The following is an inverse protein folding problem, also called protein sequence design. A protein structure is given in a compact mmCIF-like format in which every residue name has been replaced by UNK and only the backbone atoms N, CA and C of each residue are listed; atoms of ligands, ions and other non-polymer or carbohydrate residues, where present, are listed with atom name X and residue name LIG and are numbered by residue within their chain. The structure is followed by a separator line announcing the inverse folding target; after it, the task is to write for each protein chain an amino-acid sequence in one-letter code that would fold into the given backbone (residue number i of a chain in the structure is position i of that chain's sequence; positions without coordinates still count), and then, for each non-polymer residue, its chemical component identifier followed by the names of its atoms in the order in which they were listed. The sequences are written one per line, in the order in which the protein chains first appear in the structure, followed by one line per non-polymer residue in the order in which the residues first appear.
data_IF_132171062983
#
_entry.id   IF_132171062983
#
_cell.length_a   1.000
_cell.length_b   1.000
_cell.length_c   1.000
_cell.angle_alpha   90.00
_cell.angle_beta   90.00
_cell.angle_gamma   90.00
#
_symmetry.space_group_name_H-M   'P 1'
#
loop_
_entity.id
_entity.type
_entity.pdbx_description
1 polymer ?
#
# COMPACT_ATOMS: atom_id res chain seq x y z
N UNK A 1 -23.83 5.55 -7.40
CA UNK A 1 -24.47 5.52 -8.23
C UNK A 1 -25.49 5.98 -8.17
N UNK A 2 -26.62 6.26 -7.68
CA UNK A 2 -27.61 6.98 -7.29
C UNK A 2 -27.63 8.50 -7.38
N UNK A 3 -26.46 9.36 -6.45
CA UNK A 3 -26.40 10.57 -6.52
C UNK A 3 -26.06 11.23 -7.70
N UNK A 4 -24.98 10.69 -8.64
CA UNK A 4 -24.69 11.18 -9.74
C UNK A 4 -25.92 11.54 -10.64
N UNK A 5 -27.23 10.45 -10.79
CA UNK A 5 -28.10 10.45 -11.63
C UNK A 5 -29.47 11.26 -11.14
N UNK A 6 -28.79 11.59 -10.20
CA UNK A 6 -29.74 12.92 -9.46
C UNK A 6 -29.67 14.33 -9.89
N UNK A 7 -28.25 14.53 -9.62
CA UNK A 7 -27.63 15.82 -10.07
C UNK A 7 -27.64 15.75 -11.31
N UNK A 8 -26.47 14.57 -12.26
CA UNK A 8 -26.98 15.02 -13.77
C UNK A 8 -28.56 15.24 -14.61
N UNK A 9 -29.61 14.40 -13.71
CA UNK A 9 -31.05 14.79 -14.46
C UNK A 9 -31.40 16.06 -13.86
N UNK A 10 -31.40 16.39 -12.98
CA UNK A 10 -31.48 17.52 -12.21
C UNK A 10 -30.82 18.85 -12.90
N UNK A 11 -29.78 18.64 -13.20
CA UNK A 11 -29.26 19.35 -14.16
C UNK A 11 -29.73 19.84 -15.71
N UNK A 12 -30.17 18.73 -16.19
CA UNK A 12 -30.75 18.80 -17.77
C UNK A 12 -32.15 19.32 -17.69
N UNK A 13 -32.84 19.44 -16.25
CA UNK A 13 -33.89 19.86 -16.53
C UNK A 13 -33.91 21.02 -16.14
N UNK A 14 -33.35 21.47 -15.27
CA UNK A 14 -33.45 22.97 -14.36
C UNK A 14 -32.32 24.07 -15.72
N UNK A 15 -31.48 23.37 -16.71
CA UNK A 15 -30.99 23.89 -17.93
C UNK A 15 -31.53 24.01 -18.59
N UNK A 16 -32.87 23.30 -19.25
CA UNK A 16 -33.71 23.56 -19.92
C UNK A 16 -34.66 24.13 -19.62
N UNK A 17 -34.95 24.62 -18.27
CA UNK A 17 -36.44 25.13 -18.09
C UNK A 17 -35.56 26.75 -17.86
N UNK A 18 -34.47 27.26 -17.27
CA UNK A 18 -34.16 28.38 -17.51
C UNK A 18 -33.68 29.11 -19.08
N UNK A 19 -33.27 28.51 -19.78
CA UNK A 19 -33.10 27.91 -21.25
C UNK A 19 -34.32 29.17 -21.74
N UNK A 20 -35.21 28.83 -21.34
CA UNK A 20 -36.24 29.13 -22.59
C UNK A 20 -36.92 30.74 -21.86
N UNK A 21 -36.08 31.58 -20.91
CA UNK A 21 -36.31 32.74 -20.24
C UNK A 21 -35.36 33.59 -20.72
N UNK A 22 -34.21 33.32 -21.16
CA UNK A 22 -33.02 34.10 -20.99
C UNK A 22 -32.42 34.83 -22.37
N UNK A 23 -32.62 33.83 -23.07
CA UNK A 23 -31.63 33.87 -24.45
C UNK A 23 -32.26 35.15 -24.89
N UNK A 24 -33.09 36.00 -24.98
CA UNK A 24 -33.57 37.19 -25.60
C UNK A 24 -32.97 38.08 -25.30
N UNK A 25 -31.89 38.64 -24.25
CA UNK A 25 -31.34 39.74 -23.64
C UNK A 25 -30.29 39.35 -23.51
N UNK A 26 -29.14 38.82 -23.73
CA UNK A 26 -28.21 39.05 -23.16
C UNK A 26 -26.71 38.03 -24.08
N UNK A 27 -25.98 38.94 -24.62
CA UNK A 27 -25.22 37.55 -25.72
C UNK A 27 -24.28 37.09 -24.58
N UNK A 28 -23.52 37.40 -23.51
CA UNK A 28 -23.15 36.54 -22.35
C UNK A 28 -23.94 35.21 -21.99
N UNK A 29 -24.98 35.53 -22.42
CA UNK A 29 -26.00 34.10 -21.60
C UNK A 29 -25.42 32.63 -22.80
N UNK A 30 -24.63 33.19 -23.91
CA UNK A 30 -24.36 31.85 -24.44
C UNK A 30 -23.03 31.33 -24.23
N UNK A 31 -21.69 31.68 -23.73
CA UNK A 31 -20.81 31.22 -22.75
C UNK A 31 -21.21 30.47 -21.77
N UNK A 32 -22.13 30.82 -21.07
CA UNK A 32 -22.72 29.78 -19.84
C UNK A 32 -23.56 28.96 -20.72
N UNK A 33 -24.39 29.26 -21.72
CA UNK A 33 -24.94 28.29 -21.81
C UNK A 33 -24.18 27.15 -22.78
N UNK A 34 -23.47 27.48 -23.14
CA UNK A 34 -22.52 26.26 -23.85
C UNK A 34 -21.72 25.79 -22.87
N UNK A 35 -21.42 26.08 -21.78
CA UNK A 35 -20.74 25.48 -20.53
C UNK A 35 -21.72 24.06 -20.05
N UNK A 36 -22.88 24.77 -19.63
CA UNK A 36 -24.08 23.64 -19.51
C UNK A 36 -24.23 22.23 -20.55
N UNK A 37 -23.86 22.50 -21.60
CA UNK A 37 -24.56 21.63 -23.00
C UNK A 37 -22.96 20.95 -23.20
N UNK A 38 -21.80 21.22 -22.89
CA UNK A 38 -20.63 20.85 -21.94
C UNK A 38 -20.68 19.63 -21.50
N UNK A 39 -20.87 20.50 -20.00
CA UNK A 39 -21.66 19.49 -18.83
C UNK A 39 -22.44 18.41 -19.24
N UNK A 40 -23.32 18.30 -19.77
CA UNK A 40 -24.23 17.33 -20.17
C UNK A 40 -23.72 16.47 -21.29
N UNK A 41 -22.91 16.64 -22.06
CA UNK A 41 -22.08 15.91 -23.07
C UNK A 41 -21.05 15.21 -22.45
N UNK A 42 -20.23 15.79 -21.24
CA UNK A 42 -19.16 15.15 -20.74
C UNK A 42 -19.97 14.16 -19.60
N UNK A 43 -20.71 14.45 -19.28
CA UNK A 43 -21.44 13.50 -18.24
C UNK A 43 -22.57 12.38 -18.83
N UNK A 44 -22.94 12.58 -20.30
CA UNK A 44 -23.83 11.77 -21.12
C UNK A 44 -22.50 10.82 -21.61
N UNK A 45 -21.58 11.24 -22.06
CA UNK A 45 -20.45 10.62 -22.60
C UNK A 45 -19.73 9.32 -21.29
N UNK A 46 -19.69 10.10 -20.39
CA UNK A 46 -19.16 9.27 -18.85
C UNK A 46 -20.49 8.20 -18.62
N UNK A 47 -20.91 8.60 -19.00
CA UNK A 47 -22.67 7.28 -18.62
C UNK A 47 -22.29 6.22 -19.88
N UNK A 48 -21.88 6.54 -21.57
CA UNK A 48 -21.93 5.59 -22.11
C UNK A 48 -21.39 4.33 -22.23
N UNK A 49 -19.56 4.67 -21.30
CA UNK A 49 -18.58 4.31 -21.69
C UNK A 49 -17.91 3.76 -20.24
N UNK A 50 -17.13 2.48 -20.76
CA UNK A 50 -16.91 1.92 -19.27
C UNK A 50 -15.45 2.57 -18.94
N UNK A 51 -15.17 2.31 -17.41
CA UNK A 51 -14.26 3.41 -16.56
C UNK A 51 -13.06 3.55 -17.53
N UNK A 52 -12.15 2.66 -18.25
CA UNK A 52 -11.17 3.06 -19.57
C UNK A 52 -11.56 3.98 -20.14
N UNK A 53 -12.41 3.36 -20.76
CA UNK A 53 -13.11 4.26 -21.90
C UNK A 53 -13.73 6.16 -21.66
N UNK A 54 -13.53 6.24 -20.11
CA UNK A 54 -14.48 7.62 -19.49
C UNK A 54 -12.96 8.27 -19.21
N UNK A 55 -11.69 7.21 -18.66
CA UNK A 55 -10.76 7.74 -18.32
C UNK A 55 -9.79 8.31 -19.80
N UNK A 56 -9.82 7.62 -20.59
CA UNK A 56 -8.38 8.00 -22.26
C UNK A 56 -9.82 8.93 -23.11
N UNK A 57 -10.97 8.84 -22.45
CA UNK A 57 -11.76 10.02 -23.36
C UNK A 57 -11.78 11.33 -22.90
N UNK A 58 -11.97 11.60 -21.08
CA UNK A 58 -11.73 12.79 -20.46
C UNK A 58 -10.02 13.37 -20.67
N UNK A 59 -9.00 12.74 -20.49
CA UNK A 59 -7.88 13.00 -20.62
C UNK A 59 -7.70 13.59 -22.55
N UNK A 60 -8.28 13.05 -23.34
CA UNK A 60 -8.00 13.58 -24.62
C UNK A 60 -8.69 14.68 -24.94
N UNK A 61 -9.91 15.11 -24.14
CA UNK A 61 -10.66 16.03 -24.18
C UNK A 61 -9.68 17.25 -23.41
N UNK A 62 -9.18 16.98 -22.56
CA UNK A 62 -8.16 17.85 -21.03
C UNK A 62 -6.87 18.36 -21.87
N UNK A 63 -6.57 17.20 -22.93
CA UNK A 63 -5.09 17.94 -23.85
C UNK A 63 -5.69 18.77 -24.63
N UNK A 64 -6.66 18.61 -25.35
CA UNK A 64 -7.57 19.51 -26.48
C UNK A 64 -7.87 20.61 -26.00
N UNK A 65 -8.35 20.66 -24.57
CA UNK A 65 -8.77 22.23 -24.20
C UNK A 65 -7.86 22.88 -23.44
N UNK A 66 -6.35 22.06 -22.90
CA UNK A 66 -5.48 22.76 -22.82
C UNK A 66 -4.29 23.46 -23.95
N UNK A 67 -4.37 22.56 -24.78
CA UNK A 67 -4.15 23.08 -26.43
C UNK A 67 -4.48 24.38 -26.44
N UNK A 68 -6.03 24.83 -26.89
CA UNK A 68 -6.81 25.40 -26.92
C UNK A 68 -6.49 26.77 -25.86
N UNK A 69 -6.03 26.50 -24.50
CA UNK A 69 -6.23 27.79 -23.93
C UNK A 69 -4.61 28.26 -23.97
N UNK A 70 -3.36 27.37 -24.42
CA UNK A 70 -1.70 27.88 -25.46
C UNK A 70 -2.39 28.83 -26.21
N UNK A 71 -3.34 28.04 -27.17
CA UNK A 71 -3.52 29.03 -28.50
C UNK A 71 -4.54 30.55 -28.43
N UNK A 72 -5.10 30.51 -27.43
CA UNK A 72 -5.61 31.73 -26.76
C UNK A 72 -5.06 32.67 -26.16
N UNK A 73 -4.20 32.27 -25.18
CA UNK A 73 -3.21 32.88 -24.58
C UNK A 73 -2.01 33.79 -25.36
N UNK A 74 -1.74 32.92 -26.62
CA UNK A 74 -1.29 33.63 -27.79
C UNK A 74 -1.31 34.50 -28.56
N UNK A 75 -3.00 34.69 -28.39
CA UNK A 75 -3.60 35.42 -29.54
C UNK A 75 -4.75 36.61 -28.73
N UNK A 76 -4.63 36.60 -26.66
CA UNK A 76 -5.47 37.45 -26.14
C UNK A 76 -4.78 39.19 -26.76
N UNK A 77 -3.52 39.87 -27.46
CA UNK A 77 -3.21 40.70 -27.72
C UNK A 77 -3.85 41.34 -28.32
N UNK A 78 -5.19 40.34 -29.43
CA UNK A 78 -5.92 40.63 -30.82
C UNK A 78 -6.99 40.71 -30.70
N UNK A 79 -7.59 39.73 -29.96
CA UNK A 79 -9.23 40.22 -29.78
C UNK A 79 -9.22 39.93 -28.41
N UNK A 80 -10.03 41.14 -28.05
CA UNK A 80 -10.84 41.35 -26.85
C UNK A 80 -11.58 40.02 -25.99
N UNK A 81 -12.38 38.99 -27.13
CA UNK A 81 -12.76 37.61 -26.87
C UNK A 81 -11.63 36.43 -26.27
N UNK A 82 -10.90 36.53 -26.71
CA UNK A 82 -10.15 35.61 -26.33
C UNK A 82 -9.85 34.89 -24.88
N UNK A 83 -9.87 35.93 -23.82
CA UNK A 83 -10.04 35.68 -22.46
C UNK A 83 -11.32 34.67 -21.78
N UNK A 84 -12.04 35.18 -22.56
CA UNK A 84 -13.86 34.27 -22.28
C UNK A 84 -13.56 32.96 -23.12
N UNK A 85 -12.73 32.48 -24.13
CA UNK A 85 -12.34 31.15 -24.57
C UNK A 85 -11.21 30.66 -23.62
N UNK A 86 -10.33 31.51 -23.11
CA UNK A 86 -9.41 30.09 -22.16
C UNK A 86 -10.04 30.47 -20.90
N UNK A 87 -11.61 30.97 -20.64
CA UNK A 87 -11.94 30.49 -18.98
C UNK A 87 -12.87 29.55 -19.81
N UNK A 88 -13.61 29.36 -20.92
CA UNK A 88 -14.29 28.18 -21.09
C UNK A 88 -13.09 27.17 -21.25
N UNK A 89 -12.49 26.70 -21.70
CA UNK A 89 -11.30 25.83 -21.79
C UNK A 89 -10.79 24.90 -20.13
N UNK A 90 -10.59 26.36 -19.57
CA UNK A 90 -9.95 26.20 -18.24
C UNK A 90 -11.14 25.11 -17.31
N UNK A 91 -12.40 25.67 -17.64
CA UNK A 91 -14.05 25.08 -17.04
C UNK A 91 -13.81 23.33 -17.42
N UNK A 92 -13.37 23.29 -18.67
CA UNK A 92 -13.22 22.00 -19.28
C UNK A 92 -12.20 21.24 -18.49
N UNK A 93 -10.84 21.76 -18.55
CA UNK A 93 -9.95 21.26 -18.02
C UNK A 93 -10.33 20.81 -16.16
N UNK A 94 -11.25 21.47 -15.93
CA UNK A 94 -11.19 21.33 -14.36
C UNK A 94 -11.95 20.22 -14.09
N UNK A 95 -13.08 20.33 -15.21
CA UNK A 95 -14.61 19.03 -15.24
C UNK A 95 -13.73 17.62 -15.03
N UNK A 96 -13.13 17.61 -16.41
CA UNK A 96 -12.12 16.65 -16.56
C UNK A 96 -11.44 16.04 -15.49
N UNK A 97 -10.78 16.77 -14.82
CA UNK A 97 -9.54 16.74 -13.63
C UNK A 97 -10.58 16.41 -12.24
N UNK A 98 -11.72 17.02 -11.94
CA UNK A 98 -12.93 16.29 -10.82
C UNK A 98 -13.16 14.86 -11.62
N UNK A 99 -13.63 14.44 -12.63
CA UNK A 99 -13.94 13.19 -13.43
C UNK A 99 -13.10 12.34 -12.85
N UNK A 100 -11.96 11.94 -13.66
CA UNK A 100 -10.65 11.24 -13.08
C UNK A 100 -10.32 11.18 -11.68
N UNK A 101 -10.34 12.25 -10.99
CA UNK A 101 -10.30 12.30 -9.78
C UNK A 101 -11.40 11.08 -8.48
N UNK A 102 -12.44 12.01 -9.46
CA UNK A 102 -13.54 11.07 -8.54
C UNK A 102 -13.68 9.34 -8.82
N UNK A 103 -13.26 8.89 -10.53
CA UNK A 103 -13.60 7.71 -10.56
C UNK A 103 -11.88 7.21 -10.19
N UNK A 104 -11.20 7.42 -10.09
CA UNK A 104 -9.63 7.05 -9.25
C UNK A 104 -9.98 6.55 -7.92
N UNK A 105 -10.97 7.92 -7.25
CA UNK A 105 -10.86 7.55 -5.87
C UNK A 105 -12.00 6.93 -5.31
N UNK A 106 -13.16 7.09 -5.91
CA UNK A 106 -14.34 5.87 -5.93
C UNK A 106 -14.13 4.19 -6.40
N UNK A 107 -12.96 4.19 -6.81
CA UNK A 107 -12.97 3.18 -7.56
C UNK A 107 -12.33 1.94 -6.30
N UNK A 108 -13.43 1.05 -6.62
CA UNK A 108 -13.23 -0.23 -5.29
C UNK A 108 -11.77 -1.01 -5.81
N UNK A 109 -10.70 -0.78 -6.66
CA UNK A 109 -10.08 -1.91 -6.78
C UNK A 109 -9.28 -1.77 -6.24
N UNK A 110 -8.46 -0.36 -5.62
CA UNK A 110 -7.47 -0.27 -4.77
C UNK A 110 -7.75 -0.96 -3.63
N UNK A 111 -9.35 -0.79 -3.16
CA UNK A 111 -9.77 -1.38 -2.18
C UNK A 111 -9.73 -3.60 -2.47
N UNK A 112 -9.88 -3.91 -3.48
CA UNK A 112 -9.86 -4.91 -3.69
C UNK A 112 -8.50 -5.91 -3.92
N UNK A 113 -7.33 -4.62 -4.31
CA UNK A 113 -6.08 -5.07 -4.28
C UNK A 113 -5.40 -5.17 -2.77
N UNK A 114 -5.80 -4.13 -2.11
CA UNK A 114 -5.67 -4.24 -0.97
C UNK A 114 -5.99 -5.70 -0.40
N UNK A 115 -6.93 -5.97 -0.20
CA UNK A 115 -8.02 -6.81 0.60
C UNK A 115 -6.80 -8.34 -0.51
N UNK A 116 -6.71 -8.66 -1.57
CA UNK A 116 -6.03 -9.30 -1.66
C UNK A 116 -4.46 -9.58 -1.47
N UNK A 117 -4.05 -8.48 -1.25
CA UNK A 117 -2.44 -8.81 -0.47
C UNK A 117 -2.83 -8.96 0.57
N UNK A 118 -3.42 -8.38 1.61
CA UNK A 118 -3.76 -9.23 2.58
C UNK A 118 -4.09 -10.32 3.39
N UNK A 119 -5.20 -11.11 1.95
CA UNK A 119 -5.01 -12.86 1.59
C UNK A 119 -3.90 -13.75 1.76
N UNK A 120 -3.17 -12.90 1.18
CA UNK A 120 -1.70 -12.91 0.72
C UNK A 120 -0.78 -13.15 1.68
N UNK A 121 -0.86 -12.09 2.31
CA UNK A 121 -0.21 -11.87 3.74
C UNK A 121 -0.21 -12.84 5.15
N UNK A 122 -1.79 -12.94 5.19
CA UNK A 122 -2.27 -14.02 6.00
C UNK A 122 -2.04 -15.25 5.80
N UNK A 123 -2.19 -15.54 4.47
CA UNK A 123 -1.79 -17.00 4.12
C UNK A 123 -0.02 -17.89 4.56
N UNK A 124 0.78 -16.22 4.61
CA UNK A 124 2.34 -16.22 4.37
C UNK A 124 2.58 -16.75 5.92
N UNK A 125 1.57 -15.93 6.77
CA UNK A 125 1.74 -16.15 8.44
C UNK A 125 0.98 -17.24 8.91
N UNK A 126 -0.15 -17.69 8.24
CA UNK A 126 -0.40 -19.34 8.58
C UNK A 126 0.30 -20.14 8.61
N UNK A 127 1.21 -20.36 7.43
CA UNK A 127 2.57 -20.99 6.52
C UNK A 127 3.35 -20.89 7.57
N UNK A 128 3.75 -19.60 7.85
CA UNK A 128 5.19 -19.63 8.86
C UNK A 128 4.86 -19.99 10.18
N UNK A 129 3.63 -19.85 11.19
CA UNK A 129 3.06 -20.21 12.56
C UNK A 129 3.17 -21.72 12.30
N UNK A 130 2.74 -22.36 11.48
CA UNK A 130 2.52 -23.51 11.18
C UNK A 130 4.04 -24.34 10.87
N UNK A 131 5.09 -24.06 10.46
CA UNK A 131 6.23 -24.53 10.40
C UNK A 131 7.09 -24.10 11.73
N UNK A 132 7.07 -22.97 12.37
CA UNK A 132 7.10 -22.36 13.78
C UNK A 132 6.84 -23.51 14.38
N UNK A 133 5.44 -23.59 14.48
CA UNK A 133 4.68 -24.83 15.65
C UNK A 133 5.34 -26.40 15.36
N UNK A 134 5.83 -26.91 14.57
CA UNK A 134 6.52 -28.02 13.80
C UNK A 134 7.96 -27.82 14.30
N UNK A 135 8.92 -26.83 14.33
CA UNK A 135 9.86 -26.44 14.93
C UNK A 135 10.29 -26.19 15.99
N UNK A 136 9.28 -25.64 16.75
CA UNK A 136 10.03 -25.17 17.73
C UNK A 136 8.61 -25.40 18.95
N UNK A 137 8.07 -26.15 18.88
CA UNK A 137 7.07 -26.77 19.85
C UNK A 137 7.18 -26.64 21.08
N UNK A 138 6.19 -25.94 22.13
CA UNK A 138 6.66 -25.53 23.13
C UNK A 138 7.48 -24.38 24.01
N UNK A 139 8.16 -23.31 22.41
CA UNK A 139 8.42 -22.14 22.73
C UNK A 139 7.48 -21.23 22.82
N UNK A 140 7.85 -19.94 23.38
CA UNK A 140 7.29 -18.90 24.06
C UNK A 140 7.76 -17.69 23.56
N UNK A 141 6.63 -17.00 22.39
CA UNK A 141 7.13 -16.06 21.38
C UNK A 141 6.82 -15.03 21.53
N UNK A 142 7.99 -13.96 21.29
CA UNK A 142 7.65 -12.35 21.33
C UNK A 142 7.58 -12.10 20.20
N UNK A 143 6.24 -11.24 19.87
CA UNK A 143 5.80 -10.85 18.34
C UNK A 143 6.88 -9.42 18.02
N UNK A 144 7.58 -8.98 17.04
CA UNK A 144 7.93 -7.89 17.37
C UNK A 144 7.27 -7.02 16.29
N UNK A 145 6.46 -6.08 17.04
CA UNK A 145 5.19 -5.08 16.02
C UNK A 145 5.90 -3.52 15.46
N UNK A 146 5.13 -3.22 14.46
CA UNK A 146 5.28 -1.64 14.16
C UNK A 146 4.68 -1.07 15.95
N UNK A 147 5.27 0.21 16.04
CA UNK A 147 4.45 1.42 17.30
C UNK A 147 3.03 1.25 16.23
N UNK A 148 1.90 1.40 17.31
CA UNK A 148 0.71 1.29 16.95
C UNK A 148 0.19 0.64 15.61
N UNK A 149 0.53 -0.52 15.67
CA UNK A 149 0.37 -1.91 14.76
C UNK A 149 -1.31 -2.45 14.76
N UNK A 150 -1.84 -2.12 15.76
CA UNK A 150 -3.63 -2.08 16.33
C UNK A 150 -4.28 -1.11 14.86
N UNK A 151 -3.53 -0.18 14.62
CA UNK A 151 -3.62 1.15 13.34
C UNK A 151 -4.01 0.08 12.05
N UNK A 152 -3.33 -0.64 11.88
CA UNK A 152 -2.85 -1.76 10.90
C UNK A 152 -3.35 -2.40 10.58
N UNK A 153 -4.19 -2.90 9.54
CA UNK A 153 -5.05 -4.03 9.42
C UNK A 153 -3.93 -5.01 8.71
N UNK A 154 -2.95 -4.74 8.15
CA UNK A 154 -2.13 -5.53 7.47
C UNK A 154 -1.34 -6.25 8.79
N UNK A 155 -0.71 -5.56 9.27
CA UNK A 155 -0.33 -6.51 10.75
C UNK A 155 -1.14 -7.26 11.89
N UNK A 156 -2.60 -6.88 11.48
CA UNK A 156 -3.43 -7.96 12.73
C UNK A 156 -3.85 -9.09 11.67
N UNK A 157 -3.81 -8.84 10.23
CA UNK A 157 -4.22 -10.18 9.61
C UNK A 157 -2.61 -10.89 9.70
N UNK A 158 -1.18 -10.46 9.52
CA UNK A 158 -0.39 -11.12 9.97
C UNK A 158 -0.29 -12.09 11.41
N UNK A 159 -0.80 -11.06 12.31
CA UNK A 159 -0.79 -11.43 13.88
C UNK A 159 -1.86 -12.73 13.31
N UNK A 160 -2.96 -12.67 13.03
CA UNK A 160 -4.02 -13.56 13.10
C UNK A 160 -4.07 -14.90 12.45
N UNK A 161 -2.99 -14.76 11.33
CA UNK A 161 -2.17 -15.82 10.33
C UNK A 161 -1.86 -16.71 11.34
N UNK A 162 -0.50 -16.00 11.95
CA UNK A 162 0.43 -16.29 12.86
C UNK A 162 0.06 -17.27 13.94
N UNK A 163 -1.30 -16.93 14.33
CA UNK A 163 -1.87 -17.22 15.82
C UNK A 163 -2.78 -18.69 15.48
N UNK A 164 -3.37 -18.57 14.17
CA UNK A 164 -4.04 -19.24 13.04
C UNK A 164 -2.88 -20.89 12.80
N UNK A 165 -1.48 -20.53 12.56
CA UNK A 165 -0.98 -21.53 12.49
C UNK A 165 0.06 -21.82 13.66
N UNK A 166 0.06 -20.95 14.57
CA UNK A 166 1.33 -21.35 15.66
C UNK A 166 0.33 -22.80 16.49
N UNK A 167 -1.57 -22.12 16.50
CA UNK A 167 -2.06 -22.89 17.26
C UNK A 167 -1.93 -22.74 19.18
N UNK A 168 -2.05 -24.37 19.27
CA UNK A 168 -1.79 -23.89 20.72
C UNK A 168 0.14 -24.42 21.25
N UNK A 169 0.55 -24.62 20.23
CA UNK A 169 1.96 -25.60 20.20
C UNK A 169 3.19 -23.97 20.87
N UNK A 170 2.94 -22.83 20.46
CA UNK A 170 3.53 -21.88 20.59
C UNK A 170 2.17 -20.71 21.60
N UNK A 171 3.22 -20.13 22.40
CA UNK A 171 2.57 -19.74 23.76
C UNK A 171 2.77 -18.27 23.40
N UNK A 172 2.03 -17.16 22.54
CA UNK A 172 2.87 -15.87 22.46
C UNK A 172 2.79 -14.80 23.81
N UNK A 173 3.78 -14.77 24.37
CA UNK A 173 4.32 -14.35 25.74
C UNK A 173 4.02 -13.15 25.93
N UNK A 174 4.57 -12.06 24.24
CA UNK A 174 4.37 -10.92 24.20
C UNK A 174 4.46 -10.56 22.84
N UNK A 175 3.45 -9.47 22.73
CA UNK A 175 3.26 -8.44 21.55
C UNK A 175 3.79 -6.96 21.57
N UNK A 176 5.12 -6.89 21.48
CA UNK A 176 5.81 -5.19 21.31
C UNK A 176 6.32 -4.87 20.62
N UNK A 177 6.98 -3.79 20.54
CA UNK A 177 7.92 -2.95 19.27
C UNK A 177 9.52 -2.02 19.64
N UNK A 178 10.13 -2.15 18.84
CA UNK A 178 11.54 -1.35 19.27
C UNK A 178 11.11 0.22 19.87
N UNK A 179 12.17 0.00 20.89
CA UNK A 179 11.88 1.44 21.39
C UNK A 179 13.27 2.25 20.81
N UNK A 180 13.03 3.35 19.93
CA UNK A 180 14.01 3.81 19.57
C UNK A 180 14.22 5.04 19.93
N UNK A 181 14.97 5.74 20.75
CA UNK A 181 15.17 7.43 21.39
C UNK A 181 15.47 8.10 20.28
N UNK A 182 14.60 9.59 20.70
CA UNK A 182 14.69 10.41 19.79
C UNK A 182 15.52 10.97 20.72
N UNK A 183 16.55 11.60 19.18
CA UNK A 183 17.61 12.31 19.82
C UNK A 183 17.33 13.85 20.48
N UNK A 184 18.47 14.38 21.39
CA UNK A 184 17.64 15.33 22.64
C UNK A 184 18.29 16.63 21.03
N UNK A 185 17.25 17.67 21.80
CA UNK A 185 17.09 18.65 21.01
C UNK A 185 16.44 18.93 19.58
N UNK A 186 15.90 17.68 19.06
CA UNK A 186 15.06 17.64 18.13
C UNK A 186 13.67 18.32 18.52
N UNK A 187 13.41 19.28 17.63
CA UNK A 187 12.51 20.88 17.52
C UNK A 187 10.87 20.41 17.05
N UNK A 188 10.65 19.60 16.24
CA UNK A 188 9.84 17.87 15.65
C UNK A 188 9.97 17.22 15.93
N UNK A 189 9.73 16.02 17.33
CA UNK A 189 10.00 14.67 17.66
C UNK A 189 8.71 13.81 16.10
N UNK A 190 7.77 14.42 15.85
CA UNK A 190 6.98 14.05 15.23
C UNK A 190 7.31 13.77 13.81
N UNK A 191 8.84 14.55 13.57
CA UNK A 191 9.35 14.27 12.00
C UNK A 191 10.76 12.83 11.76
N UNK A 192 10.90 12.72 13.03
CA UNK A 192 11.35 11.66 13.29
C UNK A 192 10.61 10.23 13.31
N UNK A 193 9.55 10.16 14.04
CA UNK A 193 8.55 9.66 14.29
C UNK A 193 8.11 8.79 12.73
N UNK A 194 8.34 9.72 11.99
CA UNK A 194 8.06 9.34 10.40
C UNK A 194 9.23 8.85 9.81
N UNK A 195 10.40 8.87 10.24
CA UNK A 195 11.35 7.82 9.47
C UNK A 195 11.00 6.58 9.47
N UNK A 196 11.37 6.01 8.54
CA UNK A 196 11.36 4.08 8.67
C UNK A 196 12.04 3.52 9.23
N UNK A 197 10.97 3.04 10.42
CA UNK A 197 11.65 2.04 11.37
C UNK A 197 13.41 1.59 10.62
N UNK A 198 13.50 1.50 9.92
CA UNK A 198 14.78 0.48 9.09
C UNK A 198 15.78 1.64 9.54
N UNK A 199 15.95 2.46 9.20
CA UNK A 199 16.64 3.58 8.81
C UNK A 199 17.13 4.04 10.71
N UNK A 200 16.00 3.92 11.65
CA UNK A 200 16.78 4.42 13.18
C UNK A 200 16.95 3.11 14.11
N UNK A 201 16.33 2.38 13.44
CA UNK A 201 16.80 0.83 14.44
C UNK A 201 17.80 0.02 14.01
N UNK A 202 18.74 0.29 15.40
CA UNK A 202 20.14 -0.28 15.74
C UNK A 202 19.88 -1.58 16.79
N UNK A 203 20.87 -2.09 16.59
CA UNK A 203 20.81 -3.55 17.18
C UNK A 203 20.96 -3.82 18.62
N UNK A 204 21.40 -3.13 18.95
CA UNK A 204 21.37 -2.35 20.47
C UNK A 204 19.87 -2.12 20.85
N UNK A 205 19.03 -1.33 20.28
CA UNK A 205 17.27 -1.22 20.24
C UNK A 205 16.34 -2.56 20.37
N UNK A 206 17.27 -3.31 19.18
CA UNK A 206 16.85 -4.30 19.39
C UNK A 206 16.66 -5.39 20.77
N UNK A 207 17.76 -5.53 21.00
CA UNK A 207 18.80 -6.19 21.97
C UNK A 207 17.90 -5.58 23.46
N UNK A 208 17.54 -4.56 23.66
CA UNK A 208 17.15 -3.87 24.72
C UNK A 208 15.62 -4.64 24.81
N UNK A 209 14.65 -4.85 23.97
CA UNK A 209 13.91 -5.31 23.44
C UNK A 209 13.56 -6.81 24.04
N UNK A 210 14.78 -7.41 23.47
CA UNK A 210 15.03 -9.11 24.07
C UNK A 210 14.80 -9.05 25.56
N UNK A 211 15.92 -8.09 25.76
CA UNK A 211 15.97 -7.83 27.43
C UNK A 211 14.80 -7.75 28.45
N UNK A 212 13.95 -7.15 27.61
CA UNK A 212 12.64 -6.80 28.47
C UNK A 212 11.64 -7.81 28.36
N UNK A 213 12.29 -8.43 27.66
CA UNK A 213 11.18 -10.32 27.55
C UNK A 213 11.79 -11.48 27.39
N UNK A 214 12.69 -11.78 28.80
CA UNK A 214 13.98 -12.88 28.66
C UNK A 214 13.11 -14.37 28.73
N UNK A 215 11.49 -14.29 29.13
CA UNK A 215 11.12 -15.15 29.12
C UNK A 215 10.90 -16.43 27.39
N UNK A 216 10.95 -15.14 26.56
CA UNK A 216 10.65 -15.56 25.40
C UNK A 216 11.66 -15.57 24.72
N UNK A 217 11.59 -16.87 24.24
CA UNK A 217 12.99 -17.84 23.53
C UNK A 217 12.46 -18.54 22.01
N UNK A 218 11.70 -17.76 20.94
CA UNK A 218 10.60 -17.85 19.86
C UNK A 218 10.58 -16.11 19.74
N UNK A 219 11.65 -15.97 18.91
CA UNK A 219 11.42 -14.39 18.46
C UNK A 219 10.82 -13.90 17.01
N UNK A 220 9.44 -14.07 17.13
CA UNK A 220 9.12 -13.28 15.30
C UNK A 220 8.80 -11.93 15.13
N UNK A 221 9.99 -11.56 14.06
CA UNK A 221 9.92 -9.98 13.59
C UNK A 221 8.99 -9.46 12.39
N UNK A 222 7.88 -9.07 12.40
CA UNK A 222 7.11 -8.32 11.01
C UNK A 222 7.72 -7.28 11.40
N UNK A 223 8.68 -6.54 11.85
CA UNK A 223 9.46 -5.07 11.16
C UNK A 223 10.70 -5.35 10.40
N UNK A 224 11.15 -6.87 10.49
CA UNK A 224 12.70 -6.76 9.88
C UNK A 224 13.27 -7.09 10.80
N UNK A 225 14.61 -7.02 10.68
CA UNK A 225 16.03 -6.99 11.37
C UNK A 225 16.71 -5.19 11.72
N UNK A 226 17.50 -5.05 12.18
CA UNK A 226 18.84 -3.93 12.23
C UNK A 226 18.86 -3.29 10.96
N UNK A 227 19.56 -2.24 11.24
CA UNK A 227 20.70 -2.17 9.89
C UNK A 227 21.99 -3.12 9.81
N UNK A 228 22.22 -2.79 11.31
CA UNK A 228 23.49 -2.96 12.11
C UNK A 228 23.12 -4.22 12.46
N UNK A 229 22.45 -5.57 11.52
CA UNK A 229 22.38 -6.56 12.33
C UNK A 229 23.68 -7.48 12.78
N UNK A 230 24.64 -7.17 12.04
CA UNK A 230 25.85 -7.98 12.73
C UNK A 230 26.36 -7.71 14.02
N UNK A 231 25.76 -6.51 14.60
CA UNK A 231 26.22 -5.96 16.13
C UNK A 231 25.21 -6.76 16.93
N UNK A 232 23.92 -7.37 16.69
CA UNK A 232 23.15 -7.89 17.17
C UNK A 232 23.44 -9.22 18.51
N UNK A 233 23.26 -9.07 19.76
CA UNK A 233 23.74 -10.16 21.14
C UNK A 233 23.48 -10.99 20.37
N UNK A 234 22.26 -11.67 19.83
CA UNK A 234 21.83 -13.19 19.88
C UNK A 234 22.99 -13.88 19.00
N UNK A 235 23.94 -13.56 18.69
CA UNK A 235 24.83 -14.23 17.36
C UNK A 235 26.07 -14.38 18.65
N UNK A 236 26.08 -14.02 19.66
CA UNK A 236 27.05 -14.22 20.59
C UNK A 236 26.79 -15.06 21.37
N UNK A 237 25.30 -15.33 21.66
CA UNK A 237 24.55 -15.66 23.11
C UNK A 237 24.68 -17.45 23.04
N UNK A 238 25.03 -18.09 24.05
CA UNK A 238 25.16 -19.55 23.50
C UNK A 238 23.75 -20.13 23.10
N UNK A 239 24.02 -21.45 22.77
CA UNK A 239 23.06 -21.85 21.92
C UNK A 239 21.59 -22.39 22.81
N UNK A 240 21.86 -22.69 23.55
CA UNK A 240 21.27 -22.93 24.98
C UNK A 240 20.01 -21.89 25.35
N UNK A 241 20.26 -20.96 25.40
CA UNK A 241 20.07 -19.45 25.40
C UNK A 241 19.94 -18.42 24.70
N UNK A 242 20.15 -18.67 23.61
CA UNK A 242 19.34 -18.04 22.47
C UNK A 242 18.55 -17.99 22.01
N UNK A 243 17.94 -17.02 21.81
CA UNK A 243 16.15 -16.98 21.23
C UNK A 243 16.44 -17.74 19.60
N UNK A 244 15.13 -18.09 19.36
CA UNK A 244 15.39 -18.72 17.75
C UNK A 244 14.28 -17.45 17.13
N UNK A 245 15.13 -17.04 15.70
CA UNK A 245 14.11 -15.51 15.62
C UNK A 245 13.45 -16.09 13.98
N UNK A 246 12.50 -15.54 13.53
CA UNK A 246 11.77 -16.29 12.84
C UNK A 246 11.52 -14.38 12.10
N UNK A 247 11.91 -14.66 10.65
CA UNK A 247 11.22 -12.88 9.80
C UNK A 247 10.37 -13.30 8.67
N UNK A 248 9.22 -12.44 9.35
CA UNK A 248 7.98 -12.25 8.00
C UNK A 248 8.21 -11.35 6.98
N UNK A 249 8.38 -11.46 5.77
CA UNK A 249 8.84 -10.57 4.60
C UNK A 249 9.92 -10.15 4.61
N UNK A 250 11.13 -11.07 5.01
CA UNK A 250 12.45 -10.37 5.35
C UNK A 250 13.33 -10.06 3.76
N UNK A 251 14.10 -9.08 4.21
CA UNK A 251 14.79 -8.70 3.21
C UNK A 251 15.89 -9.64 3.38
N UNK A 252 16.46 -10.82 2.46
CA UNK A 252 17.36 -11.44 2.89
C UNK A 252 19.16 -11.64 2.71
N UNK A 253 19.17 -10.70 2.09
CA UNK A 253 20.12 -10.09 1.04
C UNK A 253 21.53 -10.50 2.01
N UNK A 254 21.33 -9.99 3.32
CA UNK A 254 22.64 -10.10 4.66
C UNK A 254 22.50 -11.38 5.15
N UNK A 255 21.52 -12.20 5.14
CA UNK A 255 21.08 -13.12 5.93
C UNK A 255 21.53 -14.58 5.57
N UNK A 256 22.02 -15.01 4.36
CA UNK A 256 22.44 -16.12 4.30
C UNK A 256 23.25 -17.23 5.40
N UNK A 257 24.17 -16.85 5.31
CA UNK A 257 25.04 -17.21 6.74
C UNK A 257 24.01 -17.46 8.06
N UNK A 258 23.63 -16.43 8.69
CA UNK A 258 22.52 -16.60 9.85
C UNK A 258 21.41 -17.69 9.55
N UNK A 259 20.94 -17.65 8.45
CA UNK A 259 19.83 -19.04 8.12
C UNK A 259 20.73 -20.10 8.01
N UNK A 260 21.88 -20.04 7.45
CA UNK A 260 22.56 -21.58 7.14
C UNK A 260 23.15 -22.03 9.00
N UNK A 261 23.46 -20.91 9.24
CA UNK A 261 23.63 -21.25 10.72
C UNK A 261 22.80 -22.01 12.12
N UNK A 262 21.28 -21.95 11.57
CA UNK A 262 20.06 -21.97 12.06
C UNK A 262 19.88 -20.72 12.98
N UNK A 263 20.55 -20.04 13.15
CA UNK A 263 20.21 -19.15 14.03
C UNK A 263 18.88 -18.09 13.91
N UNK A 264 18.45 -18.11 12.36
CA UNK A 264 17.06 -17.30 11.93
C UNK A 264 16.43 -18.30 10.89
N UNK A 265 15.51 -17.99 10.92
CA UNK A 265 14.07 -18.92 9.87
C UNK A 265 13.72 -17.42 8.88
N UNK A 266 13.49 -17.40 7.32
CA UNK A 266 12.93 -16.10 6.65
C UNK A 266 11.72 -16.87 6.07
N UNK A 267 10.90 -16.20 5.95
CA UNK A 267 9.91 -15.84 4.96
C UNK A 267 10.05 -14.88 4.25
N UNK A 268 10.42 -14.96 3.01
CA UNK A 268 10.47 -14.19 1.56
C UNK A 268 10.06 -14.90 0.59
N UNK A 269 10.16 -13.85 -0.38
CA UNK A 269 9.11 -14.10 -1.91
C UNK A 269 9.99 -15.20 -2.68
N UNK A 270 9.53 -15.72 -3.21
CA UNK A 270 10.12 -16.51 -4.21
C UNK A 270 10.98 -16.01 -5.24
N UNK A 271 12.20 -16.66 -6.17
CA UNK A 271 13.09 -15.94 -6.85
C UNK A 271 12.16 -15.64 -7.97
N UNK A 272 12.24 -14.76 -8.90
CA UNK A 272 11.43 -14.48 -9.90
C UNK A 272 9.66 -14.61 -9.82
N UNK A 273 9.16 -14.31 -8.64
CA UNK A 273 7.44 -14.33 -8.79
C UNK A 273 7.32 -12.93 -9.57
N UNK A 274 6.11 -13.21 -10.20
CA UNK A 274 5.24 -12.17 -11.01
C UNK A 274 4.19 -11.78 -10.01
N UNK A 275 4.16 -10.64 -9.28
CA UNK A 275 3.24 -10.15 -8.89
C UNK A 275 2.31 -10.15 -9.92
N UNK A 276 1.02 -11.01 -9.62
CA UNK A 276 -0.52 -10.90 -10.60
C UNK A 276 -1.54 -9.79 -9.99
N UNK A 277 -2.69 -9.89 -10.46
CA UNK A 277 -3.93 -9.27 -9.65
C UNK A 277 -4.50 -10.52 -9.92
N UNK A 278 -4.04 -12.07 -9.72
CA UNK A 278 -5.04 -12.93 -9.51
C UNK A 278 -5.63 -12.99 -7.95
N UNK A 279 -6.91 -13.37 -8.04
CA UNK A 279 -7.45 -13.34 -6.62
C UNK A 279 -6.26 -14.66 -5.93
N UNK A 280 -6.24 -14.48 -4.73
CA UNK A 280 -5.25 -15.23 -3.23
C UNK A 280 -6.40 -16.49 -3.27
N UNK A 281 -5.49 -17.20 -3.78
CA UNK A 281 -6.33 -19.08 -3.63
C UNK A 281 -6.75 -18.85 -1.87
N UNK A 282 -8.15 -19.68 -1.91
CA UNK A 282 -8.80 -20.08 -0.39
C UNK A 282 -7.78 -20.42 0.20
N UNK A 283 -7.34 -21.64 -0.35
CA UNK A 283 -6.42 -22.74 0.74
C UNK A 283 -4.91 -21.69 0.68
N UNK A 284 -4.43 -21.52 2.44
CA UNK A 284 -3.76 -20.98 2.69
C UNK A 284 -1.95 -21.49 2.06
N UNK A 285 -2.21 -22.59 1.85
CA UNK A 285 -1.31 -23.88 1.58
C UNK A 285 -0.85 -23.15 -0.04
N UNK A 286 -2.30 -23.35 -1.01
CA UNK A 286 -1.87 -22.68 -2.67
C UNK A 286 -1.57 -21.17 -2.63
N UNK A 287 -2.18 -20.37 -1.87
CA UNK A 287 -1.52 -18.74 -1.40
C UNK A 287 -0.08 -18.55 -1.24
N UNK A 288 0.14 -19.19 -0.27
CA UNK A 288 1.71 -19.28 -0.10
C UNK A 288 2.38 -19.40 -1.25
N UNK A 289 2.42 -21.08 -1.67
CA UNK A 289 2.70 -21.44 -2.83
C UNK A 289 2.90 -20.74 -3.84
N UNK A 290 2.38 -19.91 -4.18
CA UNK A 290 2.30 -18.82 -5.40
C UNK A 290 3.35 -17.95 -5.07
N UNK A 291 3.95 -18.13 -4.24
CA UNK A 291 4.48 -16.10 -3.93
C UNK A 291 5.71 -16.00 -3.26
N UNK A 292 5.82 -17.09 -2.12
CA UNK A 292 6.53 -17.28 -1.05
C UNK A 292 7.71 -18.84 -1.11
N UNK A 293 8.60 -18.61 -0.14
CA UNK A 293 9.41 -19.10 0.29
C UNK A 293 9.72 -18.81 1.84
N UNK A 294 9.98 -20.18 2.13
CA UNK A 294 11.27 -20.02 4.09
C UNK A 294 12.05 -20.82 3.86
N UNK A 295 13.13 -20.00 3.98
CA UNK A 295 14.14 -20.10 4.10
C UNK A 295 14.50 -20.82 5.05
N UNK A 296 15.60 -21.90 5.33
CA UNK A 296 15.97 -22.84 6.55
C UNK A 296 17.12 -22.99 6.36
N UNK A 297 18.11 -23.57 7.68
CA UNK A 297 19.18 -24.36 6.97
C UNK A 297 19.13 -25.25 5.79
N UNK A 298 17.71 -26.31 5.76
CA UNK A 298 17.80 -27.11 5.18
C UNK A 298 17.85 -26.79 3.54
N UNK A 299 17.62 -25.60 3.10
CA UNK A 299 17.14 -25.74 1.92
C UNK A 299 17.83 -23.92 1.52
N UNK A 300 18.60 -23.26 2.42
CA UNK A 300 19.00 -21.95 2.18
C UNK A 300 20.34 -21.65 0.50
N UNK A 301 21.23 -23.45 0.90
CA UNK A 301 21.90 -23.70 -0.22
C UNK A 301 21.48 -24.03 -1.29
N UNK A 302 20.28 -24.40 -1.94
CA UNK A 302 19.58 -25.04 -3.03
C UNK A 302 19.35 -23.97 -3.57
N UNK A 303 18.49 -22.49 -3.23
CA UNK A 303 18.03 -21.33 -3.32
C UNK A 303 19.34 -20.24 -3.78
N UNK A 304 20.58 -20.48 -3.09
CA UNK A 304 21.59 -19.42 -3.69
C UNK A 304 21.73 -19.50 -5.63
N UNK A 305 21.45 -20.35 -6.18
CA UNK A 305 21.49 -20.17 -7.43
C UNK A 305 20.49 -19.04 -8.07
N UNK A 306 20.28 -18.74 -7.68
CA UNK A 306 19.01 -18.03 -8.20
C UNK A 306 18.88 -16.43 -8.10
N UNK A 307 19.35 -15.63 -7.43
CA UNK A 307 20.37 -14.44 -7.25
C UNK A 307 19.09 -13.78 -6.40
N UNK A 308 18.51 -14.59 -5.28
CA UNK A 308 18.06 -14.63 -4.03
C UNK A 308 18.66 -13.68 -3.00
N UNK A 309 20.30 -13.45 -2.82
CA UNK A 309 21.45 -13.11 -2.16
C UNK A 309 22.37 -12.19 -2.74
N UNK A 310 21.97 -11.67 -4.31
CA UNK A 310 23.05 -10.85 -4.43
C UNK A 310 22.15 -9.58 -4.60
N UNK A 311 23.27 -8.04 -3.30
CA UNK A 311 22.99 -7.03 -3.82
C UNK A 311 22.42 -6.30 -4.77
#
# INVERSE_FOLDING_TARGET
MGFILVVGVASSVFGSFYFRKKVDSDPNASAKSLGFIILAVVCGVSLLFGKDKTMAFASQVMFLAFAGMIYCARKQRAYANAQSAAIFFFSIVLLCGITILSITFLSNETEKLIANEMKFAKAASIILGRDLAKRYPGRKALIVVEKNYEKSNRQKEMIEGLKDGMGSKIEIGAMDYVKVPIPEGVKNPEEIEMMPMWEMMRAEHFDNLLKEHPECNLVISLIGLPYDVGEMSIWTMDENTRPKVALLFADVHALKRAIDADYLIALTYKPGVKFSEDPAPKDPQKAFDQRYIILTKDNVKSVEGNNMFME
#
